data_IF_719237438268
#
_entry.id   IF_719237438268
#
_cell.length_a   1.000
_cell.length_b   1.000
_cell.length_c   1.000
_cell.angle_alpha   90.00
_cell.angle_beta   90.00
_cell.angle_gamma   90.00
#
_symmetry.space_group_name_H-M   'P 1'
#
loop_
_entity.id
_entity.type
_entity.pdbx_description
1 polymer ?
#
# COMPACT_ATOMS: atom_id res chain seq x y z
N UNK A 1 -21.99 -7.90 -7.88
CA UNK A 1 -21.78 -6.56 -8.91
C UNK A 1 -20.33 -7.74 -9.34
N UNK A 2 -20.44 -8.14 -10.42
CA UNK A 2 -19.35 -8.31 -11.45
C UNK A 2 -19.29 -7.89 -12.69
N UNK A 3 -19.08 -6.42 -12.88
CA UNK A 3 -18.82 -5.66 -13.59
C UNK A 3 -17.02 -4.90 -13.45
N UNK A 4 -16.64 -5.35 -13.55
CA UNK A 4 -15.19 -5.69 -13.52
C UNK A 4 -15.04 -5.87 -14.63
N UNK A 5 -15.62 -4.05 -15.63
CA UNK A 5 -15.19 -4.41 -16.67
C UNK A 5 -13.75 -4.32 -17.20
N UNK A 6 -13.90 -5.54 -17.97
CA UNK A 6 -12.31 -5.69 -18.55
C UNK A 6 -12.63 -4.84 -19.89
N UNK A 7 -11.78 -4.09 -19.80
CA UNK A 7 -11.49 -2.50 -20.26
C UNK A 7 -10.71 -3.07 -21.61
N UNK A 8 -9.81 -4.05 -21.66
CA UNK A 8 -9.06 -4.56 -23.17
C UNK A 8 -9.98 -5.41 -24.28
N UNK A 9 -10.58 -5.96 -24.02
CA UNK A 9 -11.56 -6.33 -25.27
C UNK A 9 -12.60 -5.32 -25.75
N UNK A 10 -13.06 -4.37 -25.64
CA UNK A 10 -13.96 -3.83 -25.88
C UNK A 10 -13.13 -2.77 -27.06
N UNK A 11 -11.82 -2.50 -26.32
CA UNK A 11 -11.77 -1.73 -27.88
C UNK A 11 -11.18 -2.58 -29.39
N UNK A 12 -11.00 -3.82 -29.02
CA UNK A 12 -10.36 -4.36 -30.14
C UNK A 12 -11.73 -4.88 -31.00
N UNK A 13 -13.02 -5.00 -29.88
CA UNK A 13 -14.50 -5.21 -31.16
C UNK A 13 -14.54 -4.20 -31.22
N UNK A 14 -14.22 -2.79 -30.97
CA UNK A 14 -14.85 -1.43 -31.78
C UNK A 14 -13.81 -1.70 -32.95
N UNK A 15 -13.03 -1.87 -33.36
CA UNK A 15 -11.80 -2.21 -34.19
C UNK A 15 -12.34 -3.10 -35.11
N UNK A 16 -12.68 -4.13 -35.26
CA UNK A 16 -13.35 -5.74 -35.91
C UNK A 16 -14.66 -5.10 -36.78
N UNK A 17 -15.44 -4.20 -35.98
CA UNK A 17 -16.77 -4.01 -36.27
C UNK A 17 -15.93 -2.71 -37.25
N UNK A 18 -15.34 -2.10 -36.80
CA UNK A 18 -15.03 -0.46 -37.68
C UNK A 18 -14.34 -0.98 -39.16
N UNK A 19 -13.68 -2.51 -39.23
CA UNK A 19 -13.21 -3.25 -40.40
C UNK A 19 -13.91 -3.84 -41.28
N UNK A 20 -15.11 -4.48 -40.76
CA UNK A 20 -15.88 -4.68 -41.30
C UNK A 20 -17.07 -4.32 -41.95
N UNK A 21 -17.46 -2.93 -41.57
CA UNK A 21 -17.98 -1.60 -41.62
C UNK A 21 -17.37 -0.73 -42.65
N UNK A 22 -15.94 -1.20 -42.95
CA UNK A 22 -15.40 -0.67 -44.08
C UNK A 22 -15.08 -1.92 -45.34
N UNK A 23 -15.04 -2.76 -44.88
CA UNK A 23 -14.45 -3.98 -46.46
C UNK A 23 -16.10 -4.40 -46.50
N UNK A 24 -17.45 -3.64 -45.69
CA UNK A 24 -19.05 -4.40 -46.63
C UNK A 24 -19.39 -2.78 -47.38
N UNK A 25 -18.85 -1.74 -47.05
CA UNK A 25 -19.82 -0.14 -48.00
C UNK A 25 -18.40 -0.21 -48.96
N UNK A 26 -16.81 -0.49 -48.44
CA UNK A 26 -16.01 0.17 -49.36
C UNK A 26 -15.98 -1.24 -50.18
N UNK A 27 -16.53 -2.69 -50.21
CA UNK A 27 -16.52 -3.76 -50.87
C UNK A 27 -17.67 -3.37 -52.19
N UNK A 28 -19.39 -3.06 -51.69
CA UNK A 28 -20.47 -2.51 -52.16
C UNK A 28 -19.98 -1.70 -53.60
N UNK A 29 -19.29 -0.37 -53.10
CA UNK A 29 -18.48 0.65 -54.13
C UNK A 29 -17.72 0.28 -55.11
N UNK A 30 -17.01 -1.11 -54.77
CA UNK A 30 -16.43 -1.97 -56.11
C UNK A 30 -17.31 -2.94 -57.15
N UNK A 31 -17.97 -3.42 -56.31
CA UNK A 31 -18.63 -4.18 -56.61
C UNK A 31 -19.56 -3.12 -57.82
N UNK A 32 -20.35 -2.09 -57.38
CA UNK A 32 -20.74 -0.74 -58.41
C UNK A 32 -19.85 -0.63 -59.07
N UNK A 33 -18.55 -0.57 -59.80
CA UNK A 33 -17.34 -0.09 -60.58
C UNK A 33 -17.14 1.26 -59.89
N UNK A 34 -17.80 1.71 -58.94
CA UNK A 34 -17.17 3.24 -58.12
C UNK A 34 -15.83 3.27 -58.06
N UNK A 35 -15.46 2.46 -57.77
CA UNK A 35 -14.23 2.41 -56.76
C UNK A 35 -13.30 0.98 -57.43
N UNK A 36 -12.01 1.25 -57.36
CA UNK A 36 -10.93 -0.17 -58.01
C UNK A 36 -10.55 -0.74 -56.50
N UNK A 37 -10.52 -2.31 -56.62
CA UNK A 37 -9.88 -3.15 -55.46
C UNK A 37 -8.70 -2.56 -55.03
N UNK A 38 -7.97 -1.98 -55.79
CA UNK A 38 -6.36 -1.17 -55.23
C UNK A 38 -6.70 -0.06 -54.65
N UNK A 39 -7.73 0.79 -54.96
CA UNK A 39 -8.33 2.03 -54.27
C UNK A 39 -8.78 1.48 -52.40
N UNK A 40 -9.79 0.46 -52.33
CA UNK A 40 -10.25 0.08 -51.16
C UNK A 40 -8.70 -0.85 -50.13
N UNK A 41 -8.09 -1.31 -50.89
CA UNK A 41 -7.17 -1.94 -50.27
C UNK A 41 -5.71 -0.88 -50.17
N UNK A 42 -5.44 0.20 -50.48
CA UNK A 42 -4.73 1.27 -50.18
C UNK A 42 -5.77 2.12 -49.39
N UNK A 43 -6.72 2.34 -49.11
CA UNK A 43 -7.56 2.72 -48.21
C UNK A 43 -7.71 2.19 -47.12
N UNK A 44 -7.66 0.34 -46.56
CA UNK A 44 -7.26 -0.29 -45.30
C UNK A 44 -5.90 0.16 -45.02
N UNK A 45 -4.55 0.08 -45.76
CA UNK A 45 -3.44 0.12 -45.15
C UNK A 45 -3.23 1.64 -44.73
N UNK A 46 -3.66 2.83 -45.24
CA UNK A 46 -3.68 3.73 -44.80
C UNK A 46 -4.32 3.99 -43.20
N UNK A 47 -5.97 3.64 -42.86
CA UNK A 47 -6.56 2.62 -41.75
C UNK A 47 -5.65 2.74 -40.54
N UNK A 48 -5.25 1.36 -40.97
CA UNK A 48 -4.32 0.88 -40.02
C UNK A 48 -3.28 1.27 -39.93
N UNK A 49 -2.97 2.14 -41.09
CA UNK A 49 -1.49 3.28 -40.13
C UNK A 49 -1.72 4.51 -39.53
N UNK A 50 -3.17 4.87 -39.52
CA UNK A 50 -3.80 5.51 -38.55
C UNK A 50 -3.98 5.43 -36.83
N UNK A 51 -4.29 4.21 -37.29
CA UNK A 51 -4.96 3.24 -36.32
C UNK A 51 -3.53 3.65 -35.10
N UNK A 52 -2.39 3.50 -35.23
CA UNK A 52 -0.97 3.28 -34.48
C UNK A 52 -1.03 5.13 -34.23
N UNK A 53 -1.16 5.75 -35.01
CA UNK A 53 -0.78 7.73 -34.16
C UNK A 53 -2.13 7.82 -33.47
N UNK A 54 -3.05 7.34 -34.13
CA UNK A 54 -4.61 7.49 -32.78
C UNK A 54 -4.26 7.24 -31.27
N UNK A 55 -3.71 5.92 -31.26
CA UNK A 55 -3.35 5.32 -30.48
C UNK A 55 -2.71 6.36 -29.23
N UNK A 56 -1.36 6.55 -30.18
CA UNK A 56 -0.56 7.25 -29.47
C UNK A 56 -0.74 8.48 -28.63
N UNK A 57 -1.88 9.26 -29.61
CA UNK A 57 -2.49 10.93 -29.30
C UNK A 57 -3.65 10.49 -27.88
N UNK A 58 -4.02 9.18 -27.64
CA UNK A 58 -4.66 9.11 -26.49
C UNK A 58 -4.27 8.90 -25.33
N UNK A 59 -3.23 8.54 -25.51
CA UNK A 59 -2.04 7.41 -24.64
C UNK A 59 -1.23 8.77 -24.21
N UNK A 60 -0.98 9.58 -25.06
CA UNK A 60 -0.42 11.06 -24.99
C UNK A 60 -1.19 11.53 -23.82
N UNK A 61 -2.91 11.76 -24.00
CA UNK A 61 -3.80 12.89 -23.16
C UNK A 61 -3.88 12.00 -21.78
N UNK A 62 -3.77 10.66 -21.55
CA UNK A 62 -4.03 9.40 -20.69
C UNK A 62 -2.83 10.15 -19.43
N UNK A 63 -1.49 10.14 -20.58
CA UNK A 63 -0.12 10.58 -19.33
C UNK A 63 -0.27 11.84 -19.20
N UNK A 64 -0.51 12.90 -19.62
CA UNK A 64 -0.84 14.11 -19.21
C UNK A 64 -1.43 14.30 -17.77
N UNK A 65 -2.45 13.79 -17.92
CA UNK A 65 -3.51 13.29 -16.95
C UNK A 65 -3.12 12.82 -15.78
N UNK A 66 -2.03 11.95 -16.01
CA UNK A 66 -1.46 10.75 -14.93
C UNK A 66 -0.71 12.04 -14.34
N UNK A 67 0.54 12.40 -14.87
CA UNK A 67 1.24 13.43 -14.44
C UNK A 67 0.90 14.79 -13.62
N UNK A 68 -0.45 15.20 -13.83
CA UNK A 68 -0.84 16.24 -13.29
C UNK A 68 -1.58 15.94 -11.91
N UNK A 69 -2.07 14.44 -11.98
CA UNK A 69 -2.67 13.81 -10.60
C UNK A 69 -1.64 13.49 -9.88
N UNK A 70 0.03 12.98 -10.40
CA UNK A 70 0.78 12.56 -9.03
C UNK A 70 1.74 13.93 -8.93
N UNK A 71 1.35 15.12 -9.58
CA UNK A 71 1.45 16.20 -9.42
C UNK A 71 1.30 17.08 -8.22
N UNK A 72 -0.17 16.87 -8.34
CA UNK A 72 -0.94 17.02 -7.19
C UNK A 72 -0.89 16.45 -5.72
N UNK A 73 -0.32 15.07 -5.72
CA UNK A 73 -0.34 14.39 -4.96
C UNK A 73 1.29 14.56 -4.12
N UNK A 74 1.77 15.42 -4.55
CA UNK A 74 3.31 15.71 -4.27
C UNK A 74 3.00 17.07 -3.49
N UNK A 75 2.41 17.62 -4.09
CA UNK A 75 1.70 19.21 -3.38
C UNK A 75 1.16 18.53 -2.36
N UNK A 76 0.23 18.14 -2.12
CA UNK A 76 -0.71 17.48 -0.69
C UNK A 76 0.07 17.05 0.43
N UNK A 77 1.58 16.24 0.18
CA UNK A 77 2.43 15.28 0.72
C UNK A 77 3.24 17.04 1.51
N UNK A 78 3.46 17.79 0.72
CA UNK A 78 4.71 18.77 0.95
C UNK A 78 3.55 19.73 1.49
N UNK A 79 2.81 19.79 1.85
CA UNK A 79 1.62 20.49 1.93
C UNK A 79 1.28 20.16 3.54
N UNK A 80 1.21 19.39 4.06
CA UNK A 80 0.95 18.57 5.38
C UNK A 80 1.95 18.95 6.30
N UNK A 81 1.08 19.66 7.40
CA UNK A 81 2.22 19.63 9.06
C UNK A 81 2.83 18.45 9.43
N UNK A 82 4.30 18.68 9.44
CA UNK A 82 5.24 17.37 10.14
C UNK A 82 4.77 17.01 11.38
N UNK A 83 4.30 15.91 11.84
CA UNK A 83 3.85 15.72 13.10
C UNK A 83 4.80 16.21 14.04
N UNK A 84 5.79 16.43 14.17
CA UNK A 84 7.02 17.08 15.39
C UNK A 84 6.76 18.82 15.39
N UNK A 85 5.83 19.49 14.36
CA UNK A 85 5.57 20.79 14.11
C UNK A 85 4.55 21.43 15.40
N UNK A 86 4.24 20.44 15.93
CA UNK A 86 3.58 20.99 16.83
C UNK A 86 3.48 20.65 18.34
N UNK A 87 4.95 20.09 18.04
CA UNK A 87 6.03 19.70 19.57
C UNK A 87 7.23 20.85 19.01
N UNK A 88 7.06 22.01 19.32
CA UNK A 88 8.06 23.13 19.98
C UNK A 88 8.61 22.75 21.01
N UNK A 89 9.83 22.63 21.17
CA UNK A 89 10.70 21.84 21.96
C UNK A 89 10.70 23.07 23.34
N UNK A 90 10.01 23.46 24.23
CA UNK A 90 9.39 24.31 25.42
C UNK A 90 11.55 24.32 26.06
N UNK A 91 11.42 25.14 26.04
CA UNK A 91 13.26 25.23 26.07
C UNK A 91 13.14 25.42 27.84
N UNK A 92 13.70 24.01 28.38
CA UNK A 92 13.99 24.00 29.76
C UNK A 92 13.07 23.20 29.81
N UNK A 93 12.35 21.93 29.50
CA UNK A 93 11.26 21.31 29.87
C UNK A 93 12.27 19.36 29.71
N UNK A 94 13.13 19.43 28.91
CA UNK A 94 13.55 18.01 28.75
C UNK A 94 14.31 17.75 30.22
N UNK A 95 14.59 17.09 31.14
CA UNK A 95 15.20 16.28 32.05
C UNK A 95 16.42 15.81 31.76
N UNK A 96 17.11 16.63 32.58
CA UNK A 96 18.75 15.59 32.24
C UNK A 96 18.96 14.47 32.50
N UNK A 97 18.89 13.76 31.54
CA UNK A 97 18.69 11.93 31.83
C UNK A 97 19.72 11.55 31.88
N UNK A 98 21.10 12.50 31.89
CA UNK A 98 22.81 12.63 32.35
C UNK A 98 22.57 11.62 33.92
N UNK A 99 22.90 10.13 33.98
CA UNK A 99 23.23 9.32 34.99
C UNK A 99 21.60 8.74 35.59
N UNK A 100 20.70 9.29 34.44
CA UNK A 100 19.46 8.18 35.10
C UNK A 100 19.59 6.66 34.58
N UNK A 101 19.45 5.96 35.88
CA UNK A 101 19.10 4.38 34.96
C UNK A 101 17.86 4.32 34.49
N UNK A 102 18.42 3.15 33.32
CA UNK A 102 17.41 3.13 32.27
C UNK A 102 16.00 2.38 32.93
N UNK A 103 15.38 3.44 33.45
CA UNK A 103 14.04 2.36 33.62
C UNK A 103 12.63 3.12 32.96
N UNK A 104 12.69 1.96 31.88
CA UNK A 104 11.06 2.17 31.56
C UNK A 104 9.75 1.36 32.11
N UNK A 105 9.13 2.41 32.83
CA UNK A 105 7.87 2.70 33.35
C UNK A 105 6.31 2.78 32.99
N UNK A 106 5.63 1.74 32.57
CA UNK A 106 4.32 1.74 31.94
C UNK A 106 3.06 2.20 32.43
N UNK A 107 2.67 3.21 33.21
CA UNK A 107 1.81 3.44 34.26
C UNK A 107 0.16 3.62 33.37
N UNK A 108 -0.65 2.53 33.41
CA UNK A 108 -1.89 2.19 33.15
C UNK A 108 -2.05 2.83 31.63
N UNK A 109 -1.28 2.73 30.77
CA UNK A 109 -1.11 3.16 29.00
C UNK A 109 -2.23 2.16 28.54
N UNK A 110 -3.31 3.02 27.62
CA UNK A 110 -4.25 2.65 27.01
C UNK A 110 -4.38 3.27 25.74
N UNK A 111 -3.91 2.61 23.99
CA UNK A 111 -3.38 3.64 22.84
C UNK A 111 -4.52 2.38 22.15
N UNK A 112 -5.11 3.29 21.41
CA UNK A 112 -5.86 2.82 20.28
C UNK A 112 -5.52 3.70 18.99
N UNK A 113 -5.13 2.96 17.95
CA UNK A 113 -5.26 3.52 16.54
C UNK A 113 -6.26 3.81 16.32
N UNK A 114 -6.88 4.97 15.71
CA UNK A 114 -8.26 5.06 15.09
C UNK A 114 -8.33 3.49 13.95
N UNK A 115 -9.33 2.75 13.72
CA UNK A 115 -8.77 1.91 12.88
C UNK A 115 -10.12 2.41 11.27
N UNK A 116 -10.13 4.19 11.30
CA UNK A 116 -10.80 4.68 10.11
C UNK A 116 -10.26 5.39 9.55
N UNK A 117 -9.04 4.91 8.95
CA UNK A 117 -8.50 5.32 7.46
C UNK A 117 -7.47 4.17 6.64
N UNK A 118 -8.34 3.39 6.43
CA UNK A 118 -8.13 3.15 4.80
C UNK A 118 -7.07 1.90 4.12
N UNK A 119 -7.41 0.26 4.79
CA UNK A 119 -6.86 -0.65 3.92
C UNK A 119 -8.12 -1.38 2.82
N UNK A 120 -8.23 -0.52 2.06
CA UNK A 120 -9.75 -1.10 1.19
C UNK A 120 -9.03 -2.21 0.31
N UNK A 121 -9.01 -3.75 0.84
CA UNK A 121 -8.98 -5.25 0.68
C UNK A 121 -8.83 -6.15 1.37
N UNK A 122 -9.51 -6.01 2.96
CA UNK A 122 -9.95 -7.34 3.12
C UNK A 122 -11.33 -7.32 3.39
N UNK A 123 -11.67 -8.40 3.16
CA UNK A 123 -13.64 -8.36 3.17
C UNK A 123 -13.68 -8.90 4.86
N UNK A 124 -15.20 -8.32 5.13
CA UNK A 124 -14.93 -8.42 6.07
C UNK A 124 -15.43 -9.84 6.94
N UNK A 125 -14.69 -10.03 7.83
CA UNK A 125 -15.32 -11.67 8.56
C UNK A 125 -16.42 -10.89 9.34
N UNK A 126 -16.81 -12.33 10.03
CA UNK A 126 -18.33 -12.11 10.69
C UNK A 126 -17.99 -11.34 11.88
N UNK A 127 -18.51 -10.59 12.19
CA UNK A 127 -18.72 -9.36 13.95
C UNK A 127 -18.65 -10.60 15.07
N UNK A 128 -17.51 -10.23 15.67
CA UNK A 128 -17.52 -10.25 17.00
C UNK A 128 -18.04 -9.40 17.52
N UNK A 129 -19.30 -9.12 18.25
CA UNK A 129 -19.80 -8.32 19.43
C UNK A 129 -18.82 -7.79 20.56
N UNK A 130 -18.46 -6.75 20.32
CA UNK A 130 -18.06 -6.08 22.00
C UNK A 130 -16.75 -7.16 22.44
N UNK A 131 -15.50 -7.09 22.30
CA UNK A 131 -14.72 -7.40 22.75
C UNK A 131 -14.20 -6.36 23.90
N UNK A 132 -14.42 -6.81 25.36
CA UNK A 132 -13.54 -5.11 25.71
C UNK A 132 -12.11 -5.31 26.16
N UNK A 133 -12.23 -4.35 25.12
CA UNK A 133 -10.18 -3.69 24.83
C UNK A 133 -9.14 -5.11 24.88
N UNK A 134 -9.17 -5.54 23.68
CA UNK A 134 -7.96 -6.07 23.81
C UNK A 134 -6.62 -5.86 24.20
N UNK A 135 -6.34 -6.13 25.39
CA UNK A 135 -4.95 -6.10 26.11
C UNK A 135 -3.61 -6.64 25.24
N UNK A 136 -3.18 -5.85 24.36
CA UNK A 136 -2.73 -6.33 23.00
C UNK A 136 -1.01 -6.82 23.40
N UNK A 137 -1.00 -6.45 25.01
CA UNK A 137 0.52 -6.51 25.76
C UNK A 137 0.28 -7.36 26.72
N UNK A 138 -0.06 -8.98 26.35
CA UNK A 138 0.57 -9.73 27.13
C UNK A 138 1.95 -10.95 27.06
N UNK A 139 3.09 -9.62 27.68
CA UNK A 139 4.31 -10.06 27.56
C UNK A 139 5.32 -9.81 26.58
N UNK A 140 5.15 -8.48 26.53
CA UNK A 140 5.99 -7.99 25.53
C UNK A 140 7.57 -7.63 25.75
N UNK A 141 8.63 -8.00 24.79
CA UNK A 141 10.03 -8.40 25.15
C UNK A 141 10.53 -7.10 23.29
N UNK A 142 11.24 -5.84 23.39
CA UNK A 142 12.07 -5.86 22.69
C UNK A 142 13.39 -5.84 22.48
N UNK A 143 13.77 -6.95 21.74
CA UNK A 143 14.83 -6.56 21.39
C UNK A 143 15.99 -6.43 20.05
N UNK A 144 16.60 -5.49 20.28
CA UNK A 144 17.14 -4.36 19.56
C UNK A 144 18.75 -5.36 19.95
N UNK A 145 20.24 -4.58 18.80
CA UNK A 145 21.10 -5.59 19.03
C UNK A 145 21.61 -4.65 20.83
N UNK A 146 21.12 -5.14 21.89
CA UNK A 146 21.61 -4.49 23.02
C UNK A 146 21.94 -5.14 24.24
N UNK A 147 23.26 -4.76 24.49
CA UNK A 147 24.20 -5.47 25.52
C UNK A 147 23.43 -5.81 26.59
N UNK A 148 22.14 -5.63 27.12
CA UNK A 148 21.47 -6.06 28.28
C UNK A 148 19.90 -5.91 27.95
N UNK A 149 19.72 -7.07 28.01
CA UNK A 149 18.39 -7.51 27.90
C UNK A 149 17.33 -7.43 29.60
N UNK A 150 16.50 -6.83 29.72
CA UNK A 150 15.43 -6.94 30.78
C UNK A 150 13.74 -7.69 30.15
N UNK A 151 13.82 -8.32 31.30
CA UNK A 151 12.77 -9.35 31.35
C UNK A 151 11.36 -9.23 32.25
N UNK A 152 10.28 -8.84 31.86
CA UNK A 152 9.41 -7.97 32.14
C UNK A 152 7.83 -9.05 32.28
N UNK A 153 7.51 -9.61 33.57
CA UNK A 153 6.42 -9.95 33.10
C UNK A 153 5.43 -9.78 34.05
N UNK A 154 3.91 -9.79 33.74
CA UNK A 154 2.81 -9.02 34.29
C UNK A 154 3.40 -7.54 34.82
N UNK A 155 3.89 -6.71 34.11
CA UNK A 155 4.44 -5.42 34.23
C UNK A 155 5.42 -4.56 35.32
N UNK A 156 6.24 -5.76 35.55
CA UNK A 156 6.99 -6.28 36.55
C UNK A 156 8.67 -6.34 36.15
N UNK A 157 9.90 -6.12 35.69
CA UNK A 157 10.81 -6.20 35.79
C UNK A 157 11.26 -7.71 36.80
N UNK A 158 11.37 -8.71 36.51
CA UNK A 158 12.12 -9.79 36.78
C UNK A 158 13.47 -10.39 36.82
N UNK A 159 14.19 -9.45 35.77
CA UNK A 159 15.51 -10.30 35.70
C UNK A 159 16.05 -8.98 34.45
N UNK A 160 17.60 -8.61 34.34
CA UNK A 160 18.09 -7.85 33.47
C UNK A 160 19.47 -8.50 33.63
N UNK A 161 20.14 -8.23 32.28
CA UNK A 161 21.54 -8.67 32.09
C UNK A 161 21.58 -9.12 31.08
N UNK A 162 22.74 -9.64 30.76
CA UNK A 162 23.17 -10.36 28.83
C UNK A 162 22.58 -11.40 28.90
N UNK A 163 21.98 -11.75 27.41
CA UNK A 163 21.23 -13.01 27.29
C UNK A 163 21.99 -14.11 27.84
N UNK A 164 23.64 -14.51 27.92
CA UNK A 164 24.70 -15.73 28.70
C UNK A 164 23.97 -15.45 30.43
N UNK A 165 24.24 -14.44 30.80
CA UNK A 165 23.57 -14.40 32.53
C UNK A 165 22.27 -14.69 32.68
N UNK A 166 21.24 -14.38 31.41
CA UNK A 166 19.66 -14.88 32.08
C UNK A 166 19.45 -15.95 31.68
N UNK A 167 20.42 -16.57 30.58
CA UNK A 167 20.14 -18.02 30.67
C UNK A 167 20.68 -18.59 31.78
N UNK A 168 21.34 -17.87 32.75
CA UNK A 168 21.88 -18.59 34.11
C UNK A 168 21.26 -18.43 35.00
N UNK A 169 20.85 -17.25 35.27
CA UNK A 169 20.34 -16.65 36.40
C UNK A 169 18.72 -16.56 36.59
N UNK A 170 18.17 -17.13 35.08
CA UNK A 170 16.55 -16.21 35.22
C UNK A 170 15.59 -18.27 34.39
N UNK A 171 14.63 -18.96 35.46
CA UNK A 171 14.81 -19.65 34.50
C UNK A 171 13.32 -19.28 33.80
N UNK A 172 12.75 -18.19 33.88
CA UNK A 172 11.57 -17.55 33.38
C UNK A 172 12.28 -17.10 31.84
N UNK A 173 13.62 -16.86 31.81
CA UNK A 173 13.72 -16.30 30.52
C UNK A 173 14.40 -16.98 29.62
N UNK A 174 14.79 -18.64 30.30
CA UNK A 174 14.56 -20.03 29.83
C UNK A 174 13.84 -20.27 28.67
N UNK A 175 12.77 -20.88 29.45
CA UNK A 175 11.15 -21.17 29.59
C UNK A 175 11.08 -20.46 27.75
N UNK A 176 11.03 -19.26 28.03
CA UNK A 176 10.91 -18.02 26.83
C UNK A 176 11.77 -17.99 25.51
N UNK A 177 13.12 -18.06 26.04
CA UNK A 177 14.00 -18.86 25.18
C UNK A 177 13.68 -19.96 24.16
N UNK A 178 12.93 -21.39 25.23
CA UNK A 178 12.87 -22.13 24.53
C UNK A 178 11.25 -22.15 23.19
N UNK A 179 10.89 -21.25 23.94
CA UNK A 179 9.47 -21.05 22.86
C UNK A 179 9.66 -20.39 21.19
N UNK A 180 10.63 -19.52 21.39
CA UNK A 180 11.10 -18.96 20.39
C UNK A 180 12.15 -19.61 19.77
N UNK A 181 12.44 -20.85 20.24
CA UNK A 181 13.40 -21.65 18.77
C UNK A 181 12.80 -23.00 18.20
N UNK A 182 11.16 -22.55 18.69
CA UNK A 182 10.51 -23.69 18.18
C UNK A 182 9.41 -23.31 17.18
N UNK A 183 9.35 -22.03 16.66
CA UNK A 183 8.54 -21.40 15.76
C UNK A 183 9.29 -21.25 14.66
#
# INVERSE_FOLDING_TARGET
MRLEAFPWPMSGLAIQVAFLMVLGLGGARVAAGELSVANLMAFLMFLFMLMMPIGQLFGAITSVAAALGALARIDQVMAEPTEDAADSPVPGTAPDLSGAVPAVEFDDVVFSHDEEQGHAGHAPGPGVPDSPHDRVFDGVFFAADADDIVVVDAGQVRATGTHAELMESSALYRDLARDQLLS
#
